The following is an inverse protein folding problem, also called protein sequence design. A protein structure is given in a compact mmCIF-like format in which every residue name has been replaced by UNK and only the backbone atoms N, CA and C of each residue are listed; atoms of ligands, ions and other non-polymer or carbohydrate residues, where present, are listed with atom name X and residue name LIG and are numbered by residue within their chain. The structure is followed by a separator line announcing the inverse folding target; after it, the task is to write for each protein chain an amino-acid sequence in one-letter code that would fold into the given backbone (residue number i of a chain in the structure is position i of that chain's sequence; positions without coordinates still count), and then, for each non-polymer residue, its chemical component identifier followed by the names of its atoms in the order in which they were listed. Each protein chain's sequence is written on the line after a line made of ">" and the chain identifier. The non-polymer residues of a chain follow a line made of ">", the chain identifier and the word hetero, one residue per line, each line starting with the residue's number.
data_IF_995426417720
#
_entry.id   IF_995426417720
#
_cell.length_a   1.000
_cell.length_b   1.000
_cell.length_c   1.000
_cell.angle_alpha   90.00
_cell.angle_beta   90.00
_cell.angle_gamma   90.00
#
_symmetry.space_group_name_H-M   'P 1'
#
loop_
_entity.id
_entity.type
_entity.pdbx_description
1 polymer ?
#
# COMPACT_ATOMS: atom_id res chain seq x y z
N UNK A 1 -1.17 1.03 60.91
CA UNK A 1 -0.57 0.52 59.80
C UNK A 1 -1.44 0.53 58.65
N UNK A 2 -0.40 1.35 57.29
CA UNK A 2 -1.68 1.57 56.37
C UNK A 2 -2.07 0.47 55.05
N UNK A 3 -3.70 0.17 54.70
CA UNK A 3 -3.74 -0.29 53.90
C UNK A 3 -3.52 -0.18 53.02
N UNK A 4 -2.49 -0.99 52.16
CA UNK A 4 -2.21 -1.25 50.31
C UNK A 4 -3.47 -1.80 50.02
N UNK A 5 -4.42 -0.91 49.01
CA UNK A 5 -5.89 -1.74 48.60
C UNK A 5 -5.08 -1.84 47.05
N UNK A 6 -4.39 -2.87 46.72
CA UNK A 6 -4.19 -3.38 45.37
C UNK A 6 -6.05 -2.35 44.53
N UNK A 7 -6.02 -1.47 43.82
CA UNK A 7 -6.51 -1.26 42.54
C UNK A 7 -6.84 -2.31 41.64
N UNK A 8 -7.35 -3.52 41.57
CA UNK A 8 -7.11 -4.28 40.51
C UNK A 8 -8.41 -3.59 39.56
N UNK A 9 -7.80 -2.91 38.86
CA UNK A 9 -8.87 -2.04 37.49
C UNK A 9 -8.97 -2.72 36.54
N UNK A 10 -10.32 -3.72 37.23
CA UNK A 10 -10.77 -4.45 35.67
C UNK A 10 -10.93 -4.01 34.73
N UNK A 11 -10.39 -4.23 33.85
CA UNK A 11 -9.92 -3.75 32.21
C UNK A 11 -11.81 -3.88 32.09
N UNK A 12 -12.62 -2.48 31.70
CA UNK A 12 -13.45 -2.11 31.26
C UNK A 12 -13.80 -2.97 29.81
N UNK A 13 -15.04 -3.81 29.49
CA UNK A 13 -15.17 -4.93 28.79
C UNK A 13 -15.20 -3.43 27.23
N UNK A 14 -15.37 -2.21 27.13
CA UNK A 14 -14.85 -1.27 26.27
C UNK A 14 -13.53 -1.31 25.90
N UNK A 15 -12.75 -0.81 27.14
CA UNK A 15 -11.03 -0.73 26.73
C UNK A 15 -10.65 -1.88 26.01
N UNK A 16 -11.11 -3.03 26.28
CA UNK A 16 -10.44 -4.04 25.35
C UNK A 16 -10.88 -4.40 24.12
N UNK A 17 -12.41 -3.46 23.42
CA UNK A 17 -12.82 -3.48 22.58
C UNK A 17 -12.09 -2.45 21.67
N UNK A 18 -11.85 -1.51 22.37
CA UNK A 18 -10.95 -0.59 21.88
C UNK A 18 -9.39 -0.59 21.86
N UNK A 19 -8.86 -1.54 21.83
CA UNK A 19 -7.56 -2.11 22.18
C UNK A 19 -7.96 -3.08 20.64
N UNK A 20 -8.44 -3.94 20.65
CA UNK A 20 -8.22 -4.48 19.52
C UNK A 20 -9.20 -4.29 18.51
N UNK A 21 -10.00 -3.33 18.40
CA UNK A 21 -10.26 -2.23 17.04
C UNK A 21 -9.04 -1.05 16.72
N UNK A 22 -8.33 -0.88 17.67
CA UNK A 22 -6.88 0.32 17.70
C UNK A 22 -6.02 -0.81 16.68
N UNK A 23 -5.68 -1.98 17.17
CA UNK A 23 -4.76 -3.21 16.82
C UNK A 23 -5.45 -3.63 15.04
N UNK A 24 -6.48 -3.82 14.73
CA UNK A 24 -7.29 -3.94 13.52
C UNK A 24 -6.80 -2.57 12.57
N UNK A 25 -7.46 -1.39 13.01
CA UNK A 25 -7.04 -0.24 12.07
C UNK A 25 -5.46 0.12 11.82
N UNK A 26 -4.96 -0.23 12.83
CA UNK A 26 -3.10 0.09 12.69
C UNK A 26 -2.81 -1.23 11.55
N UNK A 27 -3.22 -2.32 11.94
CA UNK A 27 -2.56 -3.31 11.12
C UNK A 27 -3.41 -3.05 9.43
N UNK A 28 -4.41 -2.62 8.90
CA UNK A 28 -5.41 -2.51 7.78
C UNK A 28 -4.51 -1.51 7.61
N UNK A 29 -4.14 -0.52 7.98
CA UNK A 29 -3.03 0.83 7.61
C UNK A 29 -2.09 0.58 7.15
N UNK A 30 -1.43 -0.61 7.88
CA UNK A 30 -0.31 -0.75 7.16
C UNK A 30 -0.30 -1.75 5.70
N UNK A 31 -0.72 -2.72 6.10
CA UNK A 31 -1.30 -3.73 4.97
C UNK A 31 -1.41 -2.41 3.64
N UNK A 32 -2.55 -1.66 3.92
CA UNK A 32 -3.06 -0.81 2.68
C UNK A 32 -1.66 0.48 2.29
N UNK A 33 -0.34 0.80 3.19
CA UNK A 33 0.39 1.56 3.24
C UNK A 33 1.22 0.52 2.25
N UNK A 34 2.07 -0.61 2.61
CA UNK A 34 2.80 -1.47 2.49
C UNK A 34 3.02 -2.32 1.32
N UNK A 35 1.47 -3.17 1.82
CA UNK A 35 1.38 -4.66 0.86
C UNK A 35 0.44 -4.83 -0.32
N UNK A 36 -0.73 -4.25 -0.12
CA UNK A 36 -1.83 -4.17 -1.35
C UNK A 36 -2.72 -2.83 -1.56
N UNK A 37 -2.39 -2.09 -2.70
CA UNK A 37 -3.80 -1.27 -2.63
C UNK A 37 -4.69 -1.67 -3.89
N UNK A 38 -6.24 -1.29 -3.26
CA UNK A 38 -6.77 -1.00 -4.89
C UNK A 38 -6.93 0.01 -5.36
N UNK A 39 -6.89 -0.15 -6.96
CA UNK A 39 -7.18 0.88 -7.33
C UNK A 39 -8.29 0.83 -8.30
N UNK A 40 -8.86 1.49 -9.05
CA UNK A 40 -9.65 1.51 -10.08
C UNK A 40 -9.49 2.39 -11.18
N UNK A 41 -9.50 1.61 -12.37
CA UNK A 41 -8.82 1.94 -13.75
C UNK A 41 -9.84 2.92 -14.33
N UNK A 42 -9.43 4.29 -13.96
CA UNK A 42 -10.18 5.32 -14.57
C UNK A 42 -9.79 5.70 -16.41
N UNK A 43 -9.08 5.15 -16.86
CA UNK A 43 -8.87 5.24 -18.92
C UNK A 43 -8.42 4.12 -19.30
N UNK A 44 -8.65 4.21 -20.42
CA UNK A 44 -8.69 2.97 -21.16
C UNK A 44 -6.64 2.85 -21.70
N UNK A 45 -6.39 3.70 -21.68
CA UNK A 45 -4.64 3.42 -22.04
C UNK A 45 -4.40 1.93 -21.96
N UNK A 46 -4.71 0.99 -21.06
CA UNK A 46 -4.50 0.11 -21.11
C UNK A 46 -5.56 -1.34 -21.54
N UNK A 47 -6.80 -0.65 -22.50
CA UNK A 47 -7.54 -1.74 -22.66
C UNK A 47 -7.46 -2.84 -23.66
N UNK A 48 -6.37 -3.19 -24.30
CA UNK A 48 -5.68 -4.71 -24.97
C UNK A 48 -5.80 -5.66 -23.42
N UNK A 49 -5.91 -5.22 -22.26
CA UNK A 49 -5.64 -5.96 -21.11
C UNK A 49 -6.60 -5.55 -19.65
N UNK A 50 -6.94 -4.26 -19.22
CA UNK A 50 -6.84 -4.16 -18.74
C UNK A 50 -8.70 -3.02 -18.88
N UNK A 51 -9.83 -3.06 -18.84
CA UNK A 51 -11.25 -2.35 -18.86
C UNK A 51 -11.14 -1.09 -18.08
N UNK A 52 -12.25 -0.19 -18.79
CA UNK A 52 -12.53 0.63 -17.89
C UNK A 52 -13.17 0.59 -16.59
N UNK A 53 -12.92 0.73 -15.48
CA UNK A 53 -14.01 -0.12 -14.77
C UNK A 53 -13.64 -0.80 -14.21
N UNK A 54 -12.86 -1.73 -13.99
CA UNK A 54 -11.95 -2.71 -13.23
C UNK A 54 -11.26 -2.23 -12.13
N UNK A 55 -11.36 -3.06 -11.32
CA UNK A 55 -10.70 -2.81 -10.08
C UNK A 55 -9.47 -3.82 -9.54
N UNK A 56 -8.43 -3.28 -9.75
CA UNK A 56 -7.26 -4.13 -9.52
C UNK A 56 -6.29 -4.28 -7.91
N UNK A 57 -5.86 -4.81 -7.71
CA UNK A 57 -5.01 -5.30 -6.42
C UNK A 57 -3.85 -5.26 -6.65
N UNK A 58 -3.27 -4.11 -6.65
CA UNK A 58 -1.64 -4.19 -6.69
C UNK A 58 -1.13 -4.53 -5.84
N UNK A 59 -0.17 -4.85 -6.06
CA UNK A 59 1.21 -5.57 -5.29
C UNK A 59 2.31 -4.58 -5.13
N UNK A 60 2.77 -4.04 -3.66
CA UNK A 60 3.50 -3.01 -3.59
C UNK A 60 5.18 -3.49 -3.14
N UNK A 61 5.36 -4.77 -2.62
CA UNK A 61 6.19 -4.96 -1.82
C UNK A 61 7.76 -5.56 -2.62
N UNK A 62 7.14 -6.03 -3.97
CA UNK A 62 8.17 -6.41 -4.88
C UNK A 62 9.21 -5.79 -5.80
N UNK A 63 8.42 -4.21 -5.55
CA UNK A 63 9.03 -2.76 -6.32
C UNK A 63 9.30 -1.68 -5.55
N UNK A 64 9.09 -2.13 -4.09
CA UNK A 64 9.31 -1.42 -3.09
C UNK A 64 8.20 0.19 -2.47
N UNK A 65 7.77 -0.17 -1.85
CA UNK A 65 6.23 0.28 -1.34
C UNK A 65 7.16 2.13 -1.01
N UNK A 66 5.95 2.86 -1.16
CA UNK A 66 6.50 4.42 -0.61
C UNK A 66 5.89 4.07 0.82
N UNK A 67 6.80 4.92 1.63
CA UNK A 67 6.68 5.44 3.08
C UNK A 67 5.28 6.81 2.75
N UNK A 68 4.35 6.30 3.41
CA UNK A 68 3.41 7.58 3.77
C UNK A 68 3.95 8.42 4.45
N UNK A 69 3.60 9.93 3.92
CA UNK A 69 4.24 11.42 4.07
C UNK A 69 5.97 11.53 3.75
N UNK A 70 6.54 10.63 3.84
CA UNK A 70 8.01 10.88 3.77
C UNK A 70 8.96 10.89 2.12
N UNK A 71 8.07 10.50 1.01
CA UNK A 71 8.10 10.37 -0.46
C UNK A 71 9.56 9.52 -0.23
N UNK A 72 9.80 8.38 0.59
CA UNK A 72 11.29 7.52 0.22
C UNK A 72 10.28 6.29 -0.15
N UNK A 73 11.02 5.59 -0.57
CA UNK A 73 10.62 4.41 -1.46
C UNK A 73 11.62 3.32 -0.32
N UNK A 74 10.97 2.29 0.18
CA UNK A 74 11.65 0.94 0.66
C UNK A 74 12.29 0.28 -0.63
N UNK A 75 13.66 -0.29 -0.15
CA UNK A 75 14.08 -1.27 -1.62
C UNK A 75 13.34 -2.26 -1.86
N UNK A 76 13.06 -2.31 -2.62
CA UNK A 76 12.07 -3.67 -3.24
C UNK A 76 12.73 -4.72 -3.69
N UNK A 77 11.86 -5.67 -3.81
CA UNK A 77 12.31 -7.34 -3.32
C UNK A 77 12.83 -7.18 -4.98
N UNK A 78 12.42 -6.93 -6.00
CA UNK A 78 13.12 -6.98 -7.51
C UNK A 78 12.74 -5.79 -8.34
N UNK A 79 13.67 -5.96 -9.27
CA UNK A 79 13.75 -4.95 -10.22
C UNK A 79 12.43 -4.80 -11.45
N UNK A 80 12.20 -3.99 -11.87
CA UNK A 80 11.17 -3.87 -13.30
C UNK A 80 11.47 -5.18 -14.35
N UNK A 81 10.84 -5.87 -15.09
CA UNK A 81 11.19 -6.69 -16.14
C UNK A 81 10.21 -5.92 -16.76
N UNK A 82 10.41 -6.65 -18.40
CA UNK A 82 9.67 -6.02 -19.41
C UNK A 82 8.65 -7.36 -19.71
N UNK A 83 7.56 -6.79 -20.28
CA UNK A 83 5.98 -7.10 -19.57
C UNK A 83 4.86 -6.97 -18.62
N UNK A 84 6.35 -6.62 -17.25
CA UNK A 84 5.44 -6.04 -15.81
C UNK A 84 4.51 -4.94 -16.33
N UNK A 85 3.17 -4.98 -15.13
CA UNK A 85 2.32 -3.93 -15.38
C UNK A 85 2.84 -3.09 -13.97
N UNK A 86 3.23 -2.02 -14.01
CA UNK A 86 3.58 -1.36 -13.04
C UNK A 86 2.86 0.36 -12.70
N UNK A 87 2.67 0.40 -11.35
CA UNK A 87 2.03 1.97 -10.96
C UNK A 87 3.07 2.42 -10.61
N UNK A 88 3.40 3.34 -11.13
CA UNK A 88 4.29 4.72 -11.35
C UNK A 88 3.63 6.04 -11.02
N UNK A 89 3.88 7.10 -10.48
CA UNK A 89 3.46 8.44 -10.13
C UNK A 89 4.03 9.33 -11.15
N UNK A 90 3.50 9.70 -12.09
CA UNK A 90 3.74 10.62 -13.20
C UNK A 90 4.74 11.85 -12.62
N UNK A 91 5.97 11.40 -13.64
CA UNK A 91 6.66 12.67 -13.47
C UNK A 91 7.25 13.63 -13.44
N UNK A 92 6.07 14.60 -14.19
CA UNK A 92 5.92 16.00 -14.23
C UNK A 92 4.62 16.10 -13.29
N UNK A 93 3.63 15.12 -12.29
CA UNK A 93 2.86 15.64 -11.54
C UNK A 93 2.68 14.10 -10.75
N UNK A 94 3.35 14.26 -9.53
CA UNK A 94 3.62 13.16 -8.73
C UNK A 94 2.53 12.99 -7.73
N UNK A 95 1.27 13.45 -7.84
CA UNK A 95 -0.10 13.72 -7.56
C UNK A 95 -1.07 12.75 -8.39
N UNK A 96 -0.54 12.20 -9.57
CA UNK A 96 -1.12 11.28 -10.27
C UNK A 96 -0.40 9.56 -10.59
N UNK A 97 -0.65 8.48 -10.35
CA UNK A 97 -0.59 7.35 -10.65
C UNK A 97 -1.10 6.91 -11.84
N UNK A 98 0.06 6.23 -12.38
CA UNK A 98 -0.20 5.99 -14.03
C UNK A 98 0.26 4.33 -14.19
N UNK A 99 -0.40 3.38 -14.49
CA UNK A 99 -0.55 2.36 -14.96
C UNK A 99 0.01 1.87 -16.23
N UNK A 100 1.07 0.94 -16.94
CA UNK A 100 1.33 0.71 -17.60
C UNK A 100 1.88 -0.22 -17.53
N UNK A 101 2.25 -0.49 -19.01
CA UNK A 101 3.42 -2.29 -19.15
C UNK A 101 4.66 -1.50 -19.30
N UNK A 102 6.01 -2.70 -18.70
CA UNK A 102 7.32 -1.40 -18.84
C UNK A 102 7.56 -2.92 -20.40
N UNK A 103 7.83 -1.87 -21.61
CA UNK A 103 8.54 -2.54 -22.86
C UNK A 103 9.98 -2.47 -22.65
N UNK A 104 11.01 -1.65 -21.91
CA UNK A 104 12.15 -2.05 -21.81
C UNK A 104 12.88 -2.11 -20.77
N UNK A 105 13.92 -2.13 -19.97
CA UNK A 105 14.44 -1.54 -19.04
C UNK A 105 16.08 -1.30 -19.21
N UNK A 106 16.63 -0.54 -18.36
CA UNK A 106 18.26 0.25 -18.39
C UNK A 106 19.11 -1.11 -18.97
N UNK A 107 19.59 -0.43 -20.55
CA UNK A 107 20.24 -1.01 -21.27
C UNK A 107 19.71 -2.03 -22.25
N UNK A 108 18.58 -1.89 -22.61
CA UNK A 108 17.80 -2.32 -23.84
C UNK A 108 17.67 -1.35 -24.91
N UNK A 109 17.81 -1.96 -26.03
CA UNK A 109 17.31 -1.17 -27.16
C UNK A 109 16.15 -1.41 -27.49
N UNK A 110 14.90 -0.33 -27.76
CA UNK A 110 13.40 -0.75 -27.92
C UNK A 110 13.40 0.10 -29.89
#
# INVERSE_FOLDING_TARGET
>A
MGKVKETRRKKSKLRQHAESLAFTILLALLLRSFVVQAFRIPSGSMEDTLLVGDFLLAEKLSYGPLIPFTGVRLPGLREPRPGDIIIFKFPRNPHKDFIKRVIAVGGQVV
#
